data_IF_155086672191
#
_entry.id   IF_155086672191
#
_cell.length_a   1.000
_cell.length_b   1.000
_cell.length_c   1.000
_cell.angle_alpha   90.00
_cell.angle_beta   90.00
_cell.angle_gamma   90.00
#
_symmetry.space_group_name_H-M   'P 1'
#
loop_
_entity.id
_entity.type
_entity.pdbx_description
1 polymer ?
#
# COMPACT_ATOMS: atom_id res chain seq x y z
N UNK A 1 -16.15 -26.48 11.40
CA UNK A 1 -15.40 -26.13 12.49
C UNK A 1 -14.00 -26.29 12.13
N UNK A 2 -13.71 -27.14 10.85
CA UNK A 2 -12.24 -27.16 11.00
C UNK A 2 -11.58 -26.31 9.90
N UNK A 3 -12.48 -25.82 9.19
CA UNK A 3 -12.02 -24.57 8.63
C UNK A 3 -11.45 -23.18 9.47
N UNK A 4 -12.68 -22.76 10.45
CA UNK A 4 -12.15 -22.15 11.72
C UNK A 4 -10.61 -22.09 12.23
N UNK A 5 -10.82 -23.77 12.73
CA UNK A 5 -9.68 -23.75 13.44
C UNK A 5 -8.04 -23.97 12.45
N UNK A 6 -8.46 -24.13 11.06
CA UNK A 6 -7.32 -23.74 9.71
C UNK A 6 -6.95 -22.04 9.83
N UNK A 7 -8.15 -21.33 9.45
CA UNK A 7 -7.64 -19.87 10.01
C UNK A 7 -6.92 -19.01 11.09
N UNK A 8 -7.63 -19.93 12.04
CA UNK A 8 -6.86 -19.39 13.68
C UNK A 8 -5.51 -20.21 13.70
N UNK A 9 -5.21 -21.33 13.29
CA UNK A 9 -3.56 -21.02 13.02
C UNK A 9 -3.10 -20.81 11.92
N UNK A 10 -3.44 -19.91 10.87
CA UNK A 10 -2.89 -19.64 10.12
C UNK A 10 -2.25 -17.68 10.25
N UNK A 11 -3.06 -17.65 11.83
CA UNK A 11 -2.45 -16.13 12.51
C UNK A 11 -1.85 -16.56 13.59
N UNK A 12 0.02 -16.49 13.37
CA UNK A 12 0.30 -16.27 14.55
C UNK A 12 0.72 -15.82 15.92
N UNK A 13 0.09 -14.73 15.54
CA UNK A 13 -0.19 -13.65 16.93
C UNK A 13 -1.71 -13.97 17.67
N UNK A 14 -2.55 -14.62 17.09
CA UNK A 14 -3.47 -15.86 17.60
C UNK A 14 -3.23 -16.92 18.30
N UNK A 15 -2.23 -17.29 17.84
CA UNK A 15 -1.43 -18.97 18.50
C UNK A 15 -0.84 -18.38 19.66
N UNK A 16 -0.31 -17.25 19.83
CA UNK A 16 0.44 -16.39 20.83
C UNK A 16 -0.57 -16.04 22.33
N UNK A 17 -1.52 -15.42 21.50
CA UNK A 17 -3.05 -15.17 22.41
C UNK A 17 -3.52 -16.25 22.93
N UNK A 18 -3.74 -17.53 22.55
CA UNK A 18 -4.68 -18.54 22.72
C UNK A 18 -3.36 -19.18 23.74
N UNK A 19 -2.22 -19.42 23.33
CA UNK A 19 -1.09 -19.99 24.44
C UNK A 19 -1.31 -19.29 25.71
N UNK A 20 -1.09 -17.97 25.83
CA UNK A 20 -0.96 -17.01 26.96
C UNK A 20 -2.51 -17.34 27.30
N UNK A 21 -3.24 -17.71 27.26
CA UNK A 21 -4.84 -17.75 27.76
C UNK A 21 -5.25 -19.09 28.39
N UNK A 22 -4.44 -19.98 27.51
CA UNK A 22 -4.22 -21.32 28.03
C UNK A 22 -3.48 -21.52 29.39
N UNK A 23 -1.81 -20.77 29.73
CA UNK A 23 -1.25 -20.86 30.75
C UNK A 23 -1.87 -20.16 31.58
N UNK A 24 -3.13 -18.93 31.27
CA UNK A 24 -3.23 -18.50 32.72
C UNK A 24 -4.55 -19.44 33.06
N UNK A 25 -5.49 -19.75 31.87
CA UNK A 25 -6.48 -20.83 33.24
C UNK A 25 -5.51 -21.59 33.67
N UNK A 26 -4.89 -22.44 33.08
CA UNK A 26 -4.02 -23.31 34.25
C UNK A 26 -3.43 -23.58 35.19
N UNK A 27 -3.05 -21.92 35.09
CA UNK A 27 -2.33 -21.37 36.51
C UNK A 27 -3.45 -20.91 37.29
N UNK A 28 -4.47 -20.39 37.29
CA UNK A 28 -5.77 -19.87 38.14
C UNK A 28 -6.48 -21.01 38.05
N UNK A 29 -6.81 -22.15 37.43
CA UNK A 29 -7.67 -23.02 38.05
C UNK A 29 -6.76 -24.75 38.30
N UNK A 30 -5.72 -24.79 38.24
CA UNK A 30 -4.52 -26.26 38.34
C UNK A 30 -4.97 -26.89 37.70
N UNK A 31 -6.19 -27.31 36.88
CA UNK A 31 -6.00 -28.35 36.19
C UNK A 31 -7.39 -27.62 34.64
N UNK A 32 -7.50 -28.25 33.59
CA UNK A 32 -8.08 -27.70 32.42
C UNK A 32 -8.03 -29.14 31.93
N UNK A 33 -9.30 -29.34 31.15
CA UNK A 33 -9.87 -30.51 30.22
C UNK A 33 -9.97 -30.33 28.54
N UNK A 34 -8.49 -31.01 28.35
CA UNK A 34 -8.55 -30.94 26.69
C UNK A 34 -8.07 -32.10 26.43
N UNK A 35 -9.61 -32.10 24.68
CA UNK A 35 -9.92 -33.06 24.33
C UNK A 35 -10.10 -34.76 25.31
N UNK A 36 -11.06 -34.15 25.97
CA UNK A 36 -11.16 -35.29 27.00
C UNK A 36 -10.24 -35.78 28.16
N UNK A 37 -8.70 -35.51 28.16
CA UNK A 37 -8.14 -35.86 29.15
C UNK A 37 -7.56 -34.26 30.14
N UNK A 38 -7.40 -34.67 31.40
CA UNK A 38 -7.79 -33.81 32.41
C UNK A 38 -6.00 -33.96 32.80
N UNK A 39 -5.32 -32.70 32.33
CA UNK A 39 -4.24 -31.90 32.72
C UNK A 39 -4.32 -31.22 33.98
N UNK A 40 -3.58 -31.82 35.16
CA UNK A 40 -3.79 -30.80 36.13
C UNK A 40 -2.08 -30.49 36.60
N UNK A 41 -1.98 -29.74 37.11
CA UNK A 41 -0.42 -28.98 37.99
C UNK A 41 -1.02 -29.55 39.41
N UNK A 42 -0.67 -30.26 39.99
CA UNK A 42 -0.59 -30.42 41.84
C UNK A 42 0.36 -29.09 42.55
N UNK A 43 1.82 -28.96 41.58
CA UNK A 43 2.55 -27.84 42.55
C UNK A 43 2.38 -26.66 42.44
N UNK A 44 1.67 -25.45 43.40
CA UNK A 44 1.36 -24.42 43.82
C UNK A 44 2.75 -23.54 42.91
N UNK A 45 3.76 -23.75 42.98
CA UNK A 45 4.66 -23.04 42.31
C UNK A 45 4.70 -22.89 40.83
N UNK A 46 4.51 -23.96 40.57
CA UNK A 46 4.27 -24.09 38.73
C UNK A 46 3.17 -23.05 38.52
N UNK A 47 1.83 -23.53 39.02
CA UNK A 47 0.55 -22.57 38.67
C UNK A 47 0.74 -20.80 39.13
N UNK A 48 1.66 -20.50 39.72
CA UNK A 48 2.20 -19.44 39.57
C UNK A 48 2.97 -18.78 38.75
N UNK A 49 3.98 -19.57 38.05
CA UNK A 49 4.69 -19.37 37.25
C UNK A 49 3.48 -19.58 35.57
N UNK A 50 3.44 -20.39 35.09
CA UNK A 50 2.36 -19.72 34.54
C UNK A 50 1.23 -19.62 34.38
N UNK A 51 0.79 -18.99 35.45
CA UNK A 51 -0.55 -17.59 35.83
C UNK A 51 0.73 -16.20 35.32
N UNK A 52 1.65 -16.21 35.57
CA UNK A 52 2.52 -14.75 35.14
C UNK A 52 3.17 -15.03 33.88
N UNK A 53 3.51 -16.17 32.97
CA UNK A 53 3.78 -16.82 32.12
C UNK A 53 2.31 -16.40 30.89
N UNK A 54 1.36 -16.47 31.57
CA UNK A 54 -0.11 -16.75 30.61
C UNK A 54 -0.19 -15.39 30.78
N UNK A 55 -0.26 -14.36 31.54
CA UNK A 55 -0.34 -12.61 32.02
C UNK A 55 0.91 -11.87 30.47
N UNK A 56 1.77 -12.89 30.76
CA UNK A 56 2.96 -11.49 29.53
C UNK A 56 2.42 -12.33 28.13
N UNK A 57 1.89 -13.35 27.66
CA UNK A 57 2.29 -13.86 26.78
C UNK A 57 0.95 -13.29 25.75
N UNK A 58 -0.35 -12.85 26.89
CA UNK A 58 -1.85 -12.46 26.35
C UNK A 58 -1.64 -10.80 26.37
N UNK A 59 -0.29 -9.97 27.28
CA UNK A 59 -0.23 -8.71 26.76
C UNK A 59 0.51 -8.45 25.40
N UNK A 60 1.16 -9.66 25.21
CA UNK A 60 2.06 -9.41 24.34
C UNK A 60 1.52 -9.99 23.00
N UNK A 61 0.59 -10.80 23.09
CA UNK A 61 -0.70 -11.07 22.09
C UNK A 61 -0.95 -10.05 21.53
N UNK A 62 -1.87 -9.60 22.82
CA UNK A 62 -3.05 -7.83 22.39
C UNK A 62 -2.02 -6.99 22.04
N UNK A 63 -0.92 -6.82 22.26
CA UNK A 63 -0.28 -5.79 21.09
C UNK A 63 0.42 -6.26 19.89
N UNK A 64 0.68 -7.27 19.64
CA UNK A 64 0.49 -7.94 18.38
C UNK A 64 -0.59 -7.52 17.70
N UNK A 65 -1.85 -8.22 18.00
CA UNK A 65 -3.62 -8.19 17.33
C UNK A 65 -3.51 -6.62 17.11
N UNK A 66 -3.63 -5.72 17.61
CA UNK A 66 -3.00 -4.29 18.07
C UNK A 66 -2.22 -3.70 16.78
N UNK A 67 -1.20 -3.99 16.87
CA UNK A 67 -0.28 -3.29 15.60
C UNK A 67 -0.52 -4.38 14.29
N UNK A 68 -1.12 -5.60 14.28
CA UNK A 68 -1.17 -6.11 13.24
C UNK A 68 -2.85 -5.34 12.82
N UNK A 69 -3.21 -4.82 13.49
CA UNK A 69 -4.67 -4.59 12.65
C UNK A 69 -4.66 -2.95 12.55
N UNK A 70 -3.82 -2.22 13.27
CA UNK A 70 -3.17 -0.99 13.33
C UNK A 70 -1.90 -0.71 11.54
N UNK A 71 -1.62 -1.65 11.09
CA UNK A 71 -0.41 -1.96 9.96
C UNK A 71 -0.79 -3.13 9.83
N UNK A 72 -2.29 -3.56 9.25
CA UNK A 72 -2.38 -5.06 8.32
C UNK A 72 -1.05 -4.94 7.26
N UNK A 73 0.33 -5.95 7.71
CA UNK A 73 1.20 -6.46 6.04
C UNK A 73 0.27 -7.95 5.24
N UNK A 74 -0.12 -7.18 4.25
CA UNK A 74 -0.20 -8.35 3.38
C UNK A 74 0.62 -10.08 3.37
N UNK A 75 -0.07 -10.90 4.06
CA UNK A 75 0.59 -12.10 4.29
C UNK A 75 0.39 -13.38 3.35
N UNK A 76 0.63 -12.87 1.78
CA UNK A 76 0.77 -13.09 1.27
C UNK A 76 1.38 -12.20 0.04
N UNK A 77 2.39 -12.57 -1.11
CA UNK A 77 2.82 -11.83 -2.14
C UNK A 77 1.31 -11.83 -2.89
N UNK A 78 0.70 -10.83 -3.24
CA UNK A 78 -0.45 -10.47 -3.81
C UNK A 78 -0.02 -10.60 -5.34
N UNK A 79 -0.29 -11.72 -6.06
CA UNK A 79 0.08 -11.98 -7.70
C UNK A 79 -0.52 -10.74 -8.32
N UNK A 80 0.21 -9.58 -8.14
CA UNK A 80 -0.34 -8.32 -9.23
C UNK A 80 -0.18 -8.90 -10.51
N UNK A 81 -1.45 -8.41 -10.90
CA UNK A 81 -2.22 -8.41 -12.38
C UNK A 81 -0.93 -7.11 -13.48
N UNK A 82 -0.52 -6.06 -12.84
CA UNK A 82 -0.38 -5.13 -13.45
C UNK A 82 0.67 -4.64 -12.57
N UNK A 83 1.94 -3.96 -13.41
CA UNK A 83 3.40 -3.98 -12.34
C UNK A 83 2.86 -2.05 -12.13
N UNK A 84 1.86 -1.58 -12.55
CA UNK A 84 1.88 -0.21 -12.42
C UNK A 84 0.57 0.41 -12.27
N UNK A 85 -0.37 0.94 -11.70
CA UNK A 85 -1.65 1.82 -12.02
C UNK A 85 -1.14 2.99 -12.07
N UNK A 86 -1.51 3.47 -13.05
CA UNK A 86 -0.83 4.92 -13.48
C UNK A 86 -2.28 5.53 -13.43
N UNK A 87 -2.37 6.80 -13.19
CA UNK A 87 -3.25 8.08 -13.10
C UNK A 87 -3.00 9.44 -13.43
N UNK A 88 -4.10 9.52 -14.59
CA UNK A 88 -3.86 10.80 -14.97
C UNK A 88 -5.56 11.52 -15.24
N UNK A 89 -5.03 12.81 -14.81
CA UNK A 89 -6.09 13.68 -15.18
C UNK A 89 -6.93 13.81 -16.33
N UNK A 90 -7.56 12.88 -17.19
CA UNK A 90 -7.79 12.92 -18.89
C UNK A 90 -8.98 13.50 -18.78
N UNK A 91 -10.33 13.53 -17.50
CA UNK A 91 -11.33 13.90 -17.47
C UNK A 91 -11.72 15.26 -16.88
N UNK A 92 -10.55 15.75 -16.45
CA UNK A 92 -10.26 17.68 -15.95
C UNK A 92 -10.06 18.11 -17.00
N UNK A 93 -9.64 17.44 -18.04
CA UNK A 93 -9.37 19.20 -19.36
C UNK A 93 -10.42 19.52 -19.75
N UNK A 94 -10.66 20.60 -20.60
CA UNK A 94 -11.68 20.88 -21.02
C UNK A 94 -11.50 20.45 -22.93
N UNK A 95 -10.53 21.12 -23.22
CA UNK A 95 -10.51 20.95 -24.88
C UNK A 95 -9.93 19.55 -25.60
N UNK A 96 -9.98 19.17 -26.67
CA UNK A 96 -9.89 17.82 -27.07
C UNK A 96 -8.10 18.20 -27.41
N UNK A 97 -7.68 19.45 -27.93
CA UNK A 97 -6.01 19.84 -27.48
C UNK A 97 -5.58 19.87 -26.54
N UNK A 98 -6.41 19.69 -25.20
CA UNK A 98 -5.64 19.73 -24.04
C UNK A 98 -5.39 17.97 -23.54
N UNK A 99 -6.91 17.69 -24.12
CA UNK A 99 -6.74 16.13 -24.11
C UNK A 99 -5.52 15.09 -24.56
N UNK A 100 -5.62 15.82 -26.01
CA UNK A 100 -4.34 15.09 -26.92
C UNK A 100 -2.93 15.00 -26.29
N UNK A 101 -2.73 16.90 -25.69
CA UNK A 101 -1.33 16.55 -25.55
C UNK A 101 -1.43 16.11 -24.06
N UNK A 102 -2.23 15.99 -23.05
CA UNK A 102 -1.87 15.07 -21.96
C UNK A 102 -1.96 13.75 -22.50
N UNK A 103 -2.63 12.90 -23.34
CA UNK A 103 -2.33 11.83 -23.87
C UNK A 103 -1.09 11.75 -24.12
N UNK A 104 -0.59 12.36 -25.02
CA UNK A 104 1.03 12.55 -25.40
C UNK A 104 2.40 12.47 -24.39
N UNK A 105 1.42 13.42 -23.31
CA UNK A 105 2.64 13.43 -22.02
C UNK A 105 2.79 11.70 -21.41
N UNK A 106 1.61 11.47 -21.21
CA UNK A 106 1.16 10.33 -20.32
C UNK A 106 1.78 8.76 -21.03
N UNK A 107 1.57 9.08 -22.60
CA UNK A 107 2.21 8.12 -23.25
C UNK A 107 3.68 8.40 -23.49
N UNK A 108 4.30 9.13 -23.23
CA UNK A 108 5.79 8.81 -23.14
C UNK A 108 6.24 8.72 -21.74
N UNK A 109 5.71 9.51 -20.79
CA UNK A 109 5.71 8.63 -19.24
C UNK A 109 5.76 7.01 -19.11
N UNK A 110 4.89 6.33 -19.76
CA UNK A 110 4.38 5.03 -19.89
C UNK A 110 5.72 4.36 -20.33
N UNK A 111 5.52 4.90 -21.48
CA UNK A 111 7.01 4.23 -22.68
C UNK A 111 8.26 4.73 -21.77
N UNK A 112 8.55 5.59 -20.98
CA UNK A 112 10.11 5.42 -20.31
C UNK A 112 10.00 4.45 -19.00
N UNK A 113 8.51 4.63 -18.31
CA UNK A 113 8.86 3.52 -17.06
C UNK A 113 8.98 2.05 -17.70
N UNK A 114 8.45 1.33 -19.16
CA UNK A 114 8.05 0.42 -19.13
C UNK A 114 9.58 -0.33 -19.79
N UNK A 115 10.52 0.54 -20.41
CA UNK A 115 12.00 1.27 -21.18
C UNK A 115 12.89 0.89 -19.77
N UNK A 116 13.00 1.50 -18.97
CA UNK A 116 13.50 1.78 -18.08
C UNK A 116 13.71 0.77 -16.20
N UNK A 117 12.44 1.09 -15.77
CA UNK A 117 11.86 0.79 -14.82
C UNK A 117 11.71 -0.44 -14.49
N UNK A 118 11.95 -2.06 -15.31
CA UNK A 118 11.61 -3.01 -15.01
C UNK A 118 10.12 -3.22 -14.88
N UNK A 119 8.77 -2.24 -15.51
CA UNK A 119 7.98 -2.27 -15.62
C UNK A 119 7.40 -2.90 -16.86
N UNK A 120 6.72 -4.33 -16.42
CA UNK A 120 6.29 -4.96 -17.78
C UNK A 120 4.78 -4.52 -18.27
N UNK A 121 4.16 -3.94 -17.04
CA UNK A 121 2.81 -4.22 -17.38
C UNK A 121 1.85 -2.57 -16.65
N UNK A 122 0.90 -1.99 -17.60
CA UNK A 122 0.68 -0.48 -16.88
C UNK A 122 -0.38 -0.55 -17.39
N UNK A 123 -1.68 -0.39 -16.22
CA UNK A 123 -2.97 -0.07 -16.00
C UNK A 123 -3.11 1.62 -16.23
N UNK A 124 -3.62 2.05 -17.44
CA UNK A 124 -4.34 3.38 -17.17
C UNK A 124 -5.82 3.62 -18.07
N UNK A 125 -6.72 4.15 -17.15
CA UNK A 125 -7.99 4.06 -17.51
C UNK A 125 -8.15 5.02 -18.81
N UNK A 126 -7.04 5.94 -18.80
CA UNK A 126 -7.20 6.84 -20.25
C UNK A 126 -6.96 6.12 -21.44
N UNK A 127 -6.28 4.52 -21.34
CA UNK A 127 -5.74 3.82 -22.51
C UNK A 127 -7.05 3.85 -23.38
N UNK A 128 -7.61 4.11 -24.49
CA UNK A 128 -8.56 4.14 -25.69
C UNK A 128 -9.70 4.58 -25.51
N UNK A 129 -9.48 5.59 -24.67
CA UNK A 129 -10.41 7.02 -24.13
C UNK A 129 -10.78 7.95 -25.67
N UNK A 130 -11.82 8.48 -25.94
CA UNK A 130 -11.86 9.17 -26.80
C UNK A 130 -12.75 10.48 -25.78
N UNK A 131 -11.83 12.13 -26.41
CA UNK A 131 -12.45 13.23 -25.44
C UNK A 131 -14.34 13.17 -25.71
N UNK A 132 -14.58 13.70 -24.61
CA UNK A 132 -15.80 13.78 -24.27
C UNK A 132 -17.16 12.39 -24.09
N UNK A 133 -16.23 11.42 -24.55
CA UNK A 133 -16.47 9.71 -24.63
C UNK A 133 -16.18 8.89 -23.18
N UNK A 134 -17.01 9.22 -21.86
CA UNK A 134 -16.49 8.88 -20.57
C UNK A 134 -17.22 7.72 -20.17
N UNK A 135 -17.30 6.91 -19.71
CA UNK A 135 -17.61 5.55 -18.83
C UNK A 135 -18.67 5.75 -17.92
N UNK A 136 -19.79 5.60 -17.60
CA UNK A 136 -20.46 5.98 -16.17
C UNK A 136 -19.42 5.64 -15.22
N UNK A 137 -20.17 6.85 -13.93
CA UNK A 137 -18.83 6.97 -13.03
C UNK A 137 -18.80 5.87 -12.46
N UNK A 138 -20.02 4.93 -12.22
CA UNK A 138 -19.62 3.66 -11.58
C UNK A 138 -18.82 2.75 -11.89
N UNK A 139 -19.11 2.78 -13.22
CA UNK A 139 -18.48 1.71 -13.69
C UNK A 139 -16.89 1.98 -13.31
N UNK A 140 -16.45 3.07 -14.21
CA UNK A 140 -15.40 3.70 -14.10
C UNK A 140 -14.66 3.06 -12.52
N UNK A 141 -15.37 3.68 -11.57
CA UNK A 141 -14.63 3.40 -10.19
C UNK A 141 -14.39 2.03 -9.99
N UNK A 142 -15.60 1.49 -9.99
CA UNK A 142 -15.45 -0.29 -9.79
C UNK A 142 -13.71 -1.04 -10.13
N UNK A 143 -13.72 -0.71 -11.36
CA UNK A 143 -12.59 -1.25 -12.41
C UNK A 143 -11.34 -0.47 -12.14
N UNK A 144 -11.46 0.78 -11.91
CA UNK A 144 -10.07 1.56 -11.53
C UNK A 144 -10.00 1.04 -10.32
N UNK A 145 -10.82 1.01 -9.24
CA UNK A 145 -10.41 0.39 -7.95
C UNK A 145 -10.02 -1.10 -7.76
N UNK A 146 -10.81 -1.76 -8.92
CA UNK A 146 -10.06 -3.19 -9.04
C UNK A 146 -8.38 -3.12 -9.12
N UNK A 147 -8.42 -2.74 -10.63
CA UNK A 147 -7.09 -2.54 -10.91
C UNK A 147 -6.00 -1.79 -10.51
N UNK A 148 -6.20 -1.15 -9.40
CA UNK A 148 -5.73 0.00 -8.18
C UNK A 148 -4.95 -1.15 -7.29
N UNK A 149 -6.25 -2.06 -7.21
CA UNK A 149 -5.83 -3.21 -5.69
C UNK A 149 -4.99 -4.32 -6.63
N UNK A 150 -4.86 -4.72 -7.98
CA UNK A 150 -4.45 -5.44 -8.46
C UNK A 150 -3.53 -4.94 -8.88
N UNK A 151 -2.53 -3.93 -8.92
CA UNK A 151 -1.44 -3.21 -9.16
C UNK A 151 -0.16 -3.20 -8.20
N UNK A 152 1.09 -3.58 -8.52
CA UNK A 152 2.09 -3.71 -7.65
C UNK A 152 2.09 -1.77 -6.57
N UNK A 153 2.65 -0.74 -7.95
CA UNK A 153 2.96 0.24 -7.48
C UNK A 153 1.71 1.36 -8.05
N UNK A 154 2.34 2.69 -7.48
CA UNK A 154 1.07 3.71 -7.87
C UNK A 154 1.75 4.44 -8.68
N UNK A 155 1.45 5.51 -9.85
CA UNK A 155 2.38 6.79 -10.19
C UNK A 155 1.35 7.25 -10.53
N UNK A 156 0.86 8.43 -10.31
CA UNK A 156 0.29 10.12 -10.55
C UNK A 156 1.02 10.90 -11.21
N UNK A 157 0.56 11.22 -12.58
CA UNK A 157 0.61 12.72 -13.41
C UNK A 157 -0.14 13.39 -13.25
N UNK A 158 -0.02 14.64 -12.33
CA UNK A 158 -0.83 15.56 -12.07
C UNK A 158 0.09 17.07 -12.01
N UNK A 159 0.02 17.84 -13.57
CA UNK A 159 0.98 18.82 -14.13
C UNK A 159 0.20 19.66 -13.44
N UNK A 160 -0.89 20.08 -13.21
CA UNK A 160 -1.38 20.91 -12.14
C UNK A 160 -2.63 20.94 -11.20
N UNK A 161 -3.01 21.94 -10.75
CA UNK A 161 -4.32 21.94 -9.66
C UNK A 161 -5.62 21.77 -10.86
N UNK A 162 -5.99 20.58 -10.90
CA UNK A 162 -6.85 19.97 -11.36
C UNK A 162 -7.45 18.86 -10.32
N UNK A 163 -9.82 19.47 -10.99
CA UNK A 163 -9.76 18.71 -9.90
C UNK A 163 -10.21 17.26 -10.54
N UNK A 164 -9.99 16.23 -10.06
CA UNK A 164 -9.86 14.77 -10.44
C UNK A 164 -10.09 13.66 -9.99
N UNK A 165 -10.55 12.46 -9.62
CA UNK A 165 -10.78 11.29 -9.63
C UNK A 165 -9.21 10.85 -8.85
N UNK A 166 -7.82 11.52 -9.81
CA UNK A 166 -6.84 10.90 -9.61
C UNK A 166 -6.33 11.13 -8.15
N UNK A 167 -6.90 12.21 -7.35
CA UNK A 167 -6.40 12.27 -5.79
C UNK A 167 -6.86 11.47 -5.16
N UNK A 168 -8.23 10.88 -5.60
CA UNK A 168 -8.91 9.60 -4.82
C UNK A 168 -7.93 8.59 -4.71
N UNK A 169 -7.81 8.36 -5.94
CA UNK A 169 -7.23 6.74 -6.24
C UNK A 169 -5.83 7.49 -5.42
N UNK A 170 -5.32 8.13 -5.48
CA UNK A 170 -3.90 8.33 -4.79
C UNK A 170 -3.98 8.61 -3.25
N UNK A 171 -5.44 8.57 -3.16
CA UNK A 171 -5.34 8.70 -1.14
C UNK A 171 -5.96 7.25 -1.01
N UNK A 172 -6.11 6.35 -2.12
CA UNK A 172 -6.49 5.27 -1.68
C UNK A 172 -5.20 4.03 -1.62
N UNK A 173 -4.32 4.73 -2.85
CA UNK A 173 -3.13 3.87 -3.04
C UNK A 173 -2.24 4.11 -1.76
N UNK A 174 -2.62 5.66 -1.40
CA UNK A 174 -1.51 5.46 0.27
C UNK A 174 -2.15 4.89 1.41
N UNK A 175 -3.72 4.68 1.33
CA UNK A 175 -4.43 3.66 2.48
C UNK A 175 -4.23 2.27 2.07
N UNK A 176 -3.65 2.25 0.95
CA UNK A 176 -3.18 0.65 0.95
C UNK A 176 -2.09 0.73 1.02
N UNK A 177 -0.78 1.29 1.31
CA UNK A 177 0.96 0.65 1.43
C UNK A 177 1.52 1.06 0.39
N UNK A 178 0.73 1.09 -0.82
CA UNK A 178 1.55 0.91 -2.19
C UNK A 178 2.60 2.03 -2.37
N UNK A 179 3.79 1.39 -2.54
CA UNK A 179 5.05 2.16 -3.33
C UNK A 179 4.38 3.29 -4.28
N UNK A 180 4.31 4.36 -4.03
CA UNK A 180 4.08 5.73 -5.20
C UNK A 180 4.99 6.51 -5.50
N UNK A 181 4.47 7.47 -6.22
CA UNK A 181 5.11 8.27 -7.20
C UNK A 181 4.18 9.20 -7.63
N UNK A 182 4.75 10.62 -6.98
CA UNK A 182 3.60 11.26 -7.66
C UNK A 182 4.32 12.55 -8.62
N UNK A 183 4.21 12.29 -9.86
CA UNK A 183 4.49 13.27 -10.87
C UNK A 183 4.13 14.64 -10.76
N UNK A 184 4.52 15.99 -10.35
CA UNK A 184 3.98 16.98 -10.60
C UNK A 184 4.59 18.20 -10.98
N UNK A 185 4.01 19.91 -11.50
CA UNK A 185 4.98 20.91 -11.91
C UNK A 185 5.27 21.62 -11.20
N UNK A 186 4.48 21.73 -9.87
CA UNK A 186 4.68 22.10 -8.29
C UNK A 186 4.02 21.33 -7.34
N UNK A 187 4.66 20.68 -6.24
CA UNK A 187 4.02 20.14 -5.63
C UNK A 187 3.19 21.31 -4.75
N UNK A 188 3.07 22.41 -4.80
CA UNK A 188 1.96 22.89 -3.60
C UNK A 188 0.83 22.68 -4.51
N UNK A 189 0.39 22.34 -5.80
CA UNK A 189 -0.79 22.28 -6.42
C UNK A 189 -1.22 20.56 -5.46
N UNK A 190 -0.44 19.66 -4.92
CA UNK A 190 -0.86 18.74 -4.43
C UNK A 190 -1.58 19.12 -3.51
N UNK A 191 -2.79 18.00 -3.09
CA UNK A 191 -3.83 18.69 -1.35
C UNK A 191 -2.70 18.56 -0.06
N UNK A 192 -3.08 19.87 0.32
CA UNK A 192 -2.32 20.07 1.38
C UNK A 192 -1.08 18.96 2.16
N UNK A 193 -2.11 17.95 2.71
CA UNK A 193 -1.05 16.57 3.53
C UNK A 193 -0.53 15.70 2.24
N UNK A 194 -0.57 15.63 1.05
CA UNK A 194 0.60 14.95 0.14
C UNK A 194 1.85 16.21 0.19
N UNK A 195 1.73 17.22 0.32
CA UNK A 195 3.01 17.94 -0.07
C UNK A 195 3.55 17.44 0.88
N UNK A 196 3.69 16.96 2.27
CA UNK A 196 4.43 16.68 3.35
C UNK A 196 4.78 15.35 3.26
N UNK A 197 4.56 14.20 1.23
CA UNK A 197 4.70 13.34 2.03
C UNK A 197 6.05 12.64 2.12
N UNK A 198 7.10 13.77 1.11
CA UNK A 198 8.62 13.39 1.07
C UNK A 198 9.36 13.44 2.68
N UNK A 199 8.64 13.99 3.25
CA UNK A 199 8.95 14.62 5.05
C UNK A 199 8.77 13.74 5.57
N UNK A 200 7.72 12.54 5.92
CA UNK A 200 7.83 11.83 6.11
C UNK A 200 8.48 10.52 5.85
N UNK A 201 9.49 10.31 5.86
CA UNK A 201 10.24 8.91 5.65
C UNK A 201 9.53 7.75 5.99
N UNK A 202 9.64 7.90 7.89
CA UNK A 202 9.68 7.01 8.45
C UNK A 202 8.04 6.18 8.91
N UNK A 203 7.03 7.20 8.07
CA UNK A 203 5.91 6.85 7.98
C UNK A 203 5.41 6.27 6.73
N UNK A 204 5.56 6.45 5.33
CA UNK A 204 5.48 6.43 3.76
C UNK A 204 7.07 6.44 2.97
N UNK A 205 7.79 5.64 3.59
CA UNK A 205 9.18 5.55 3.19
C UNK A 205 9.59 5.17 1.36
N UNK A 206 7.99 4.79 1.12
CA UNK A 206 7.39 4.38 -0.13
C UNK A 206 7.18 5.29 -1.45
N UNK A 207 6.88 6.12 -0.79
CA UNK A 207 6.20 7.33 -1.12
C UNK A 207 7.30 8.64 -1.70
N UNK A 208 7.22 8.91 -3.01
CA UNK A 208 7.69 10.17 -3.56
C UNK A 208 7.33 10.88 -4.06
N UNK A 209 7.26 12.38 -3.90
CA UNK A 209 6.93 13.23 -4.56
C UNK A 209 8.07 14.38 -5.78
N UNK A 210 7.89 14.09 -7.34
CA UNK A 210 8.78 14.32 -7.80
C UNK A 210 8.36 15.98 -8.74
N UNK A 211 8.87 16.85 -8.26
CA UNK A 211 8.62 18.16 -8.99
C UNK A 211 9.23 18.35 -10.45
N UNK A 212 9.19 18.14 -11.56
CA UNK A 212 9.64 18.15 -13.13
C UNK A 212 8.65 19.29 -13.32
N UNK A 213 9.76 20.26 -14.27
CA UNK A 213 9.37 21.24 -14.99
C UNK A 213 8.38 20.72 -16.19
N UNK A 214 8.58 19.75 -16.75
CA UNK A 214 8.09 19.20 -17.91
C UNK A 214 7.82 17.72 -18.41
N UNK A 215 7.17 17.50 -19.03
CA UNK A 215 6.98 15.77 -19.14
C UNK A 215 8.58 15.45 -19.56
N UNK A 216 9.55 16.17 -20.23
CA UNK A 216 11.11 15.96 -20.81
C UNK A 216 11.72 15.30 -19.57
N UNK A 217 11.70 16.46 -18.92
CA UNK A 217 12.40 16.43 -17.20
C UNK A 217 11.99 14.97 -16.26
N UNK A 218 10.13 14.53 -16.35
CA UNK A 218 9.87 13.57 -15.90
C UNK A 218 10.58 12.20 -16.44
N UNK A 219 10.93 11.98 -18.07
CA UNK A 219 11.50 11.01 -18.88
C UNK A 219 13.02 10.87 -18.16
N UNK A 220 13.96 12.00 -18.43
CA UNK A 220 15.00 11.76 -17.53
C UNK A 220 15.10 11.36 -15.98
N UNK A 221 14.28 12.01 -15.55
CA UNK A 221 14.49 11.53 -14.39
C UNK A 221 13.76 9.73 -13.86
N UNK A 222 13.24 9.36 -14.82
CA UNK A 222 13.03 7.92 -14.76
C UNK A 222 13.93 7.22 -15.08
N UNK A 223 14.82 7.22 -16.41
CA UNK A 223 15.67 7.32 -16.82
C UNK A 223 17.14 6.80 -16.13
N UNK A 224 17.38 8.23 -15.28
CA UNK A 224 18.21 8.32 -14.38
C UNK A 224 18.02 6.79 -12.87
N UNK A 225 16.57 7.08 -12.72
CA UNK A 225 16.41 6.27 -12.04
C UNK A 225 16.40 4.72 -11.71
N UNK A 226 15.82 4.53 -13.22
CA UNK A 226 16.06 3.38 -13.91
C UNK A 226 15.23 2.17 -12.83
N UNK A 227 15.61 1.10 -12.72
CA UNK A 227 15.25 0.33 -11.92
C UNK A 227 15.01 0.02 -10.42
N UNK A 228 15.61 1.54 -10.14
CA UNK A 228 15.75 1.61 -8.50
C UNK A 228 14.52 2.48 -8.32
N UNK A 229 13.47 3.14 -8.86
CA UNK A 229 12.67 4.06 -9.42
C UNK A 229 11.64 3.95 -8.39
N UNK A 230 11.04 2.59 -7.90
CA UNK A 230 10.34 1.89 -7.01
C UNK A 230 11.27 1.57 -5.55
N UNK A 231 12.74 1.57 -5.55
CA UNK A 231 13.16 1.32 -4.73
C UNK A 231 12.97 2.09 -2.93
N UNK A 232 13.26 1.59 -1.61
CA UNK A 232 12.91 2.43 -0.53
C UNK A 232 14.45 3.24 -0.77
N UNK A 233 15.61 2.29 -1.30
CA UNK A 233 16.84 3.17 -1.23
C UNK A 233 17.18 3.99 -2.13
N UNK A 234 16.78 4.73 -3.18
CA UNK A 234 16.71 5.25 -3.81
C UNK A 234 16.50 6.86 -3.38
N UNK A 235 16.28 7.21 -1.98
CA UNK A 235 15.68 8.23 -0.98
C UNK A 235 16.73 8.97 -1.23
N UNK A 236 18.15 8.87 -1.16
CA UNK A 236 19.51 10.05 -1.54
C UNK A 236 19.37 10.85 -3.12
N UNK A 237 18.23 11.17 -3.19
CA UNK A 237 18.26 12.15 -4.04
C UNK A 237 19.67 13.11 -4.30
N UNK A 238 20.81 13.21 -5.45
CA UNK A 238 21.85 14.46 -5.64
C UNK A 238 20.51 15.53 -5.43
N UNK A 239 21.39 16.58 -4.96
CA UNK A 239 21.03 18.04 -4.46
C UNK A 239 20.52 18.36 -5.60
N UNK A 240 19.30 18.85 -5.66
CA UNK A 240 18.88 19.80 -6.92
C UNK A 240 19.94 20.77 -7.21
N UNK A 241 20.53 20.91 -7.92
CA UNK A 241 21.65 21.75 -8.25
C UNK A 241 23.27 21.40 -8.39
N UNK A 242 23.42 20.79 -9.50
CA UNK A 242 25.28 20.85 -9.87
C UNK A 242 24.91 20.93 -11.47
#
# INVERSE_FOLDING_TARGET
MKEFFKSLLDKPTLIILLAGLASLLLGAAGKIAVMGQQVAIADPVWRIVLGVAGVLLCGFGVALVIRDTRNPRPSRPFKHKYDVFFASPMAAVTTEAEFDQQRAAVSKIKDALLKHAEVTTIYDAGSGLKFGKWEPEDFAADTDMEALRNSRYFVLHYPGKLRSSVLFEAGVALGMGKPAIYLTTDAADLPYLMQQMNNLPRRYPQVRIWECADVDAIVARIAQSGKSIFSTQAAEDPPAGA
#
